data_IF_455264843606
#
_entry.id   IF_455264843606
#
_cell.length_a   1.000
_cell.length_b   1.000
_cell.length_c   1.000
_cell.angle_alpha   90.00
_cell.angle_beta   90.00
_cell.angle_gamma   90.00
#
_symmetry.space_group_name_H-M   'P 1'
#
loop_
_entity.id
_entity.type
_entity.pdbx_description
1 polymer ?
#
# COMPACT_ATOMS: atom_id res chain seq x y z
N UNK A 1 7.83 6.73 -0.71
CA UNK A 1 8.39 5.43 -0.14
C UNK A 1 7.46 4.58 -0.09
N UNK A 2 8.02 3.27 -0.17
CA UNK A 2 6.83 1.97 0.50
C UNK A 2 7.63 0.91 1.07
N UNK A 3 7.01 1.36 2.04
CA UNK A 3 7.47 0.37 3.27
C UNK A 3 6.76 -0.80 3.36
N UNK A 4 7.13 -2.53 3.59
CA UNK A 4 6.63 -3.68 3.68
C UNK A 4 6.66 -3.96 4.99
N UNK A 5 5.11 -4.16 5.71
CA UNK A 5 4.93 -4.40 7.08
C UNK A 5 4.92 -6.11 7.11
N UNK A 6 6.36 -6.81 7.53
CA UNK A 6 6.35 -8.07 7.47
C UNK A 6 5.36 -8.59 9.19
N UNK A 7 5.01 -9.81 8.89
CA UNK A 7 4.63 -10.67 10.51
C UNK A 7 4.43 -11.97 9.82
N UNK A 8 5.38 -12.96 11.05
CA UNK A 8 5.17 -14.22 10.78
C UNK A 8 5.11 -14.46 12.58
N UNK A 9 4.32 -15.45 12.72
CA UNK A 9 4.66 -16.53 14.42
C UNK A 9 5.73 -16.48 14.40
N UNK A 10 6.85 -16.78 13.49
CA UNK A 10 8.32 -17.43 13.63
C UNK A 10 8.87 -16.24 13.55
N UNK A 11 10.53 -16.26 14.57
CA UNK A 11 11.27 -14.85 14.42
C UNK A 11 12.25 -15.27 13.78
N UNK A 12 12.44 -16.32 13.54
CA UNK A 12 13.40 -16.78 12.37
C UNK A 12 12.85 -16.45 11.01
N UNK A 13 11.53 -16.55 10.63
CA UNK A 13 11.37 -16.29 9.38
C UNK A 13 10.80 -14.66 8.96
N UNK A 14 11.03 -13.51 10.10
CA UNK A 14 11.11 -12.20 9.62
C UNK A 14 12.46 -11.97 9.45
N UNK A 15 13.27 -12.30 10.87
CA UNK A 15 14.67 -11.81 10.08
C UNK A 15 15.12 -12.36 8.63
N UNK A 16 14.85 -13.72 7.73
CA UNK A 16 14.70 -13.88 6.61
C UNK A 16 14.55 -13.27 6.02
N UNK A 17 13.25 -12.74 5.88
CA UNK A 17 12.13 -11.58 5.47
C UNK A 17 12.95 -10.12 4.70
N UNK A 18 13.33 -9.69 6.23
CA UNK A 18 13.97 -8.50 6.38
C UNK A 18 15.30 -8.49 5.76
N UNK A 19 15.95 -9.69 5.65
CA UNK A 19 17.33 -9.87 4.74
C UNK A 19 16.65 -9.52 3.06
N UNK A 20 16.08 -10.01 3.36
CA UNK A 20 15.28 -10.29 1.89
C UNK A 20 15.16 -8.87 1.20
N UNK A 21 14.26 -8.20 1.96
CA UNK A 21 13.68 -6.85 1.96
C UNK A 21 15.10 -5.59 1.24
N UNK A 22 16.15 -5.70 2.06
CA UNK A 22 17.04 -5.37 2.37
C UNK A 22 18.23 -5.36 1.56
N UNK A 23 18.02 -6.73 0.45
CA UNK A 23 18.59 -7.20 -0.91
C UNK A 23 18.03 -6.41 -1.95
N UNK A 24 16.48 -6.07 -1.80
CA UNK A 24 15.52 -5.62 -2.97
C UNK A 24 15.91 -4.36 -2.69
N UNK A 25 16.36 -3.89 -2.05
CA UNK A 25 16.42 -2.02 -1.25
C UNK A 25 15.40 -1.59 -1.13
N UNK A 26 14.45 -2.17 -0.55
CA UNK A 26 13.14 -2.25 -0.09
C UNK A 26 13.22 -1.50 1.87
N UNK A 27 12.36 -0.76 1.77
CA UNK A 27 12.29 -0.82 3.36
C UNK A 27 10.99 -1.50 4.10
N UNK A 28 11.83 -2.58 5.22
CA UNK A 28 10.89 -3.53 5.58
C UNK A 28 11.04 -3.13 7.29
N UNK A 29 9.82 -3.82 7.92
CA UNK A 29 9.85 -3.36 9.14
C UNK A 29 9.19 -4.40 10.14
N UNK A 30 9.40 -4.94 10.99
CA UNK A 30 8.63 -5.94 11.43
C UNK A 30 7.64 -5.38 12.65
N UNK A 31 6.40 -6.28 12.49
CA UNK A 31 5.54 -5.64 13.31
C UNK A 31 5.26 -6.59 14.05
N UNK A 32 6.16 -5.78 15.74
CA UNK A 32 6.17 -5.94 16.88
C UNK A 32 5.12 -6.10 17.80
N UNK A 33 4.15 -5.40 17.31
CA UNK A 33 2.74 -5.29 18.21
C UNK A 33 1.44 -4.90 17.23
N UNK A 34 0.30 -5.64 17.53
CA UNK A 34 -1.15 -5.36 17.00
C UNK A 34 -1.05 -4.08 17.35
N UNK A 35 -0.64 -2.93 16.35
CA UNK A 35 -1.54 -1.86 16.89
C UNK A 35 -3.12 -1.84 16.34
N UNK A 36 -3.67 -2.09 17.59
CA UNK A 36 -5.16 -2.20 17.41
C UNK A 36 -5.28 -0.35 16.95
N UNK A 37 -6.31 -0.62 16.26
CA UNK A 37 -6.74 0.69 15.35
C UNK A 37 -7.94 1.41 16.33
N UNK A 38 -6.66 2.72 17.03
CA UNK A 38 -7.48 3.08 18.21
C UNK A 38 -9.07 3.95 17.33
N UNK A 39 -10.19 3.88 18.46
CA UNK A 39 -10.82 4.59 17.90
C UNK A 39 -10.88 6.03 16.75
N UNK A 40 -9.82 6.95 17.36
CA UNK A 40 -9.64 7.56 16.39
C UNK A 40 -8.96 7.39 15.31
N UNK A 41 -8.16 6.10 15.32
CA UNK A 41 -7.24 6.12 13.90
C UNK A 41 -8.87 5.33 12.79
N UNK A 42 -9.67 4.99 13.04
CA UNK A 42 -11.35 4.45 12.75
C UNK A 42 -11.65 5.65 12.26
N UNK A 43 -12.03 6.65 13.24
CA UNK A 43 -12.71 7.66 12.91
C UNK A 43 -11.68 8.71 11.80
N UNK A 44 -10.76 8.40 11.92
CA UNK A 44 -9.34 9.36 11.03
C UNK A 44 -9.70 8.61 9.11
N UNK A 45 -10.15 7.32 9.17
CA UNK A 45 -10.26 6.90 7.82
C UNK A 45 -9.13 5.81 7.38
N UNK A 46 -8.50 5.51 7.86
CA UNK A 46 -8.13 4.35 7.59
C UNK A 46 -8.87 3.31 7.39
N UNK A 47 -9.33 2.58 6.50
CA UNK A 47 -10.37 1.08 6.46
C UNK A 47 -11.58 1.80 5.96
N UNK A 48 -11.80 3.34 5.97
CA UNK A 48 -13.74 3.80 5.75
C UNK A 48 -13.56 3.87 4.10
N UNK A 49 -14.57 3.35 3.52
CA UNK A 49 -14.84 3.63 2.40
C UNK A 49 -15.08 5.32 1.98
N UNK A 50 -14.16 5.89 0.91
CA UNK A 50 -14.06 7.25 0.90
C UNK A 50 -15.42 8.11 1.12
N UNK A 51 -15.38 9.17 1.21
CA UNK A 51 -16.42 9.60 1.06
C UNK A 51 -16.88 10.48 -0.68
N UNK A 52 -17.94 10.72 -0.88
CA UNK A 52 -18.39 11.51 -2.34
C UNK A 52 -17.65 12.73 -2.30
N UNK A 53 -17.16 13.96 -1.52
CA UNK A 53 -16.87 14.50 -1.22
C UNK A 53 -15.24 14.37 -1.73
N UNK A 54 -14.23 13.35 -1.53
CA UNK A 54 -13.03 12.53 -1.12
C UNK A 54 -13.15 12.34 -2.70
N UNK A 55 -14.01 11.96 -2.92
CA UNK A 55 -13.69 10.82 -4.56
C UNK A 55 -14.04 12.80 -5.33
N UNK A 56 -14.81 13.37 -5.13
CA UNK A 56 -14.89 14.84 -6.14
C UNK A 56 -13.69 15.70 -5.82
N UNK A 57 -13.19 15.60 -5.14
CA UNK A 57 -11.93 16.21 -4.88
C UNK A 57 -10.92 15.28 -5.07
N UNK A 58 -10.44 14.12 -5.59
CA UNK A 58 -9.31 13.66 -5.79
C UNK A 58 -10.36 13.41 -7.93
N UNK A 59 -11.07 13.19 -8.41
CA UNK A 59 -11.09 13.58 -9.59
C UNK A 59 -11.45 14.94 -10.11
N UNK A 60 -11.34 16.14 -9.15
CA UNK A 60 -11.31 17.50 -9.63
C UNK A 60 -9.47 17.83 -9.91
N UNK A 61 -9.02 16.92 -9.02
CA UNK A 61 -7.52 17.20 -8.90
C UNK A 61 -6.92 16.49 -10.35
N UNK A 62 -7.64 15.07 -10.79
CA UNK A 62 -6.96 14.55 -12.20
C UNK A 62 -7.91 14.58 -12.79
N UNK A 63 -8.52 15.91 -12.95
CA UNK A 63 -9.89 16.31 -14.43
C UNK A 63 -8.82 16.21 -15.85
N UNK A 64 -7.42 17.04 -15.86
CA UNK A 64 -6.62 16.85 -16.84
C UNK A 64 -5.53 15.76 -17.07
N UNK A 65 -6.00 14.56 -16.34
CA UNK A 65 -5.12 13.29 -16.64
C UNK A 65 -5.53 12.72 -17.46
N UNK A 66 -5.09 12.35 -18.71
CA UNK A 66 -5.35 12.06 -20.30
C UNK A 66 -5.51 10.35 -19.55
N UNK A 67 -7.04 9.93 -20.13
CA UNK A 67 -7.29 8.14 -19.48
C UNK A 67 -6.31 7.99 -20.24
N UNK A 68 -5.23 6.94 -19.70
CA UNK A 68 -4.11 6.08 -20.09
C UNK A 68 -4.93 4.44 -20.60
N UNK A 69 -5.12 3.94 -21.85
CA UNK A 69 -5.58 3.08 -22.40
C UNK A 69 -5.40 1.52 -21.77
N UNK A 70 -6.75 1.12 -21.77
CA UNK A 70 -6.28 0.06 -20.39
C UNK A 70 -4.78 -0.78 -21.09
N UNK A 71 -4.97 -1.21 -22.57
CA UNK A 71 -4.06 -1.79 -23.33
C UNK A 71 -2.61 -1.15 -22.76
N UNK A 72 -2.54 0.00 -22.39
CA UNK A 72 -1.19 0.47 -22.09
C UNK A 72 -0.95 0.13 -20.71
N UNK A 73 -1.64 0.37 -20.08
CA UNK A 73 -1.69 0.18 -18.63
C UNK A 73 -1.58 -1.44 -17.88
N UNK A 74 -1.66 -2.06 -18.88
CA UNK A 74 -1.28 -3.57 -18.09
C UNK A 74 -0.41 -3.91 -19.57
N UNK A 75 0.41 -3.26 -20.30
CA UNK A 75 1.27 -3.68 -21.39
C UNK A 75 2.38 -4.55 -21.05
N UNK A 76 2.88 -5.09 -19.69
CA UNK A 76 3.57 -5.10 -19.13
C UNK A 76 3.23 -6.85 -18.62
N UNK A 77 2.12 -6.93 -18.91
CA UNK A 77 1.51 -8.25 -18.48
C UNK A 77 0.54 -8.87 -20.01
N UNK A 78 0.60 -8.23 -21.05
CA UNK A 78 0.60 -8.99 -21.96
C UNK A 78 1.24 -8.53 -23.23
N UNK A 79 2.37 -8.72 -23.00
CA UNK A 79 3.68 -8.53 -23.83
C UNK A 79 4.15 -9.90 -23.71
N UNK A 80 4.16 -10.98 -24.42
CA UNK A 80 4.52 -11.97 -24.83
C UNK A 80 5.85 -11.96 -25.68
#
# INVERSE_FOLDING_TARGET
MTTVILKSDSESKIEQLLKLAEELGVSAEKQDDFVELDAKALAFGIGRPATDEEWNAYFENHKDEVAIPFEDAFSKYFKK
#
